data_IF_831180189907
#
_entry.id   IF_831180189907
#
_cell.length_a   1.000
_cell.length_b   1.000
_cell.length_c   1.000
_cell.angle_alpha   90.00
_cell.angle_beta   90.00
_cell.angle_gamma   90.00
#
_symmetry.space_group_name_H-M   'P 1'
#
loop_
_entity.id
_entity.type
_entity.pdbx_description
1 polymer ?
#
# COMPACT_ATOMS: atom_id res chain seq x y z
N UNK A 1 -9.90 44.11 -0.04
CA UNK A 1 -10.96 43.31 0.62
C UNK A 1 -10.58 42.36 0.30
N UNK A 2 -10.06 41.25 1.61
CA UNK A 2 -9.06 40.23 1.20
C UNK A 2 -9.80 38.71 1.35
N UNK A 3 -10.50 37.85 1.03
CA UNK A 3 -11.40 37.23 1.35
C UNK A 3 -10.32 36.13 1.51
N UNK A 4 -10.14 35.75 3.39
CA UNK A 4 -9.17 34.31 4.10
C UNK A 4 -9.53 33.22 3.30
N UNK A 5 -9.12 32.43 2.12
CA UNK A 5 -9.63 31.31 1.43
C UNK A 5 -9.39 30.35 2.56
N UNK A 6 -10.39 29.67 3.44
CA UNK A 6 -10.13 28.67 4.31
C UNK A 6 -9.70 27.45 3.70
N UNK A 7 -8.46 27.34 3.95
CA UNK A 7 -7.00 26.14 3.48
C UNK A 7 -8.64 24.92 4.30
N UNK A 8 -8.99 24.10 3.62
CA UNK A 8 -9.62 23.47 3.95
C UNK A 8 -8.61 22.04 3.75
N UNK A 9 -8.03 21.58 5.42
CA UNK A 9 -7.39 20.47 5.76
C UNK A 9 -7.72 18.83 4.61
N UNK A 10 -6.92 18.90 3.92
CA UNK A 10 -7.18 17.30 3.31
C UNK A 10 -7.20 16.23 4.34
N UNK A 11 -8.90 15.43 3.59
CA UNK A 11 -8.83 13.93 4.59
C UNK A 11 -7.60 13.64 4.94
N UNK A 12 -8.26 13.17 6.27
CA UNK A 12 -6.92 12.23 6.60
C UNK A 12 -7.11 10.67 5.80
N UNK A 13 -5.86 10.33 5.58
CA UNK A 13 -6.17 9.14 4.42
C UNK A 13 -6.49 7.54 5.45
N UNK A 14 -7.52 6.83 4.96
CA UNK A 14 -7.78 5.75 5.89
C UNK A 14 -6.54 4.81 6.24
N UNK A 15 -5.89 4.78 7.16
CA UNK A 15 -4.63 4.43 7.43
C UNK A 15 -4.86 3.87 9.17
N UNK A 16 -5.52 2.46 9.20
CA UNK A 16 -5.27 1.85 11.28
C UNK A 16 -4.51 2.19 11.75
N UNK A 17 -4.09 2.20 12.82
CA UNK A 17 -2.86 2.56 13.64
C UNK A 17 -1.99 1.97 13.80
N UNK A 18 -2.29 0.11 13.06
CA UNK A 18 -0.99 -0.77 13.78
C UNK A 18 0.25 -0.71 12.60
N UNK A 19 0.33 0.26 11.76
CA UNK A 19 1.68 -0.07 10.72
C UNK A 19 1.94 0.86 10.56
N UNK A 20 1.77 2.14 11.23
CA UNK A 20 2.70 3.63 10.77
C UNK A 20 4.12 3.29 11.93
N UNK A 21 3.96 2.95 12.97
CA UNK A 21 5.35 2.58 13.92
C UNK A 21 6.27 1.74 12.51
N UNK A 22 5.89 0.26 12.21
CA UNK A 22 6.53 -0.55 11.79
C UNK A 22 7.13 0.08 10.52
N UNK A 23 6.58 0.96 9.41
CA UNK A 23 6.93 1.18 8.41
C UNK A 23 7.68 2.21 8.88
N UNK A 24 7.84 3.26 9.71
CA UNK A 24 8.92 3.77 10.00
C UNK A 24 10.24 3.53 10.75
N UNK A 25 10.19 2.24 11.74
CA UNK A 25 11.04 1.40 11.37
C UNK A 25 12.07 1.12 10.59
N UNK A 26 11.12 0.34 9.20
CA UNK A 26 11.88 -0.30 7.91
C UNK A 26 12.04 1.24 7.82
N UNK A 27 12.15 2.02 7.02
CA UNK A 27 12.51 3.24 6.82
C UNK A 27 13.82 4.04 7.44
N UNK A 28 13.77 3.51 8.97
CA UNK A 28 15.12 3.95 9.92
C UNK A 28 16.56 3.04 9.66
N UNK A 29 15.77 1.50 9.13
CA UNK A 29 16.46 0.32 8.52
C UNK A 29 17.22 0.07 7.53
N UNK A 30 16.29 1.17 6.90
CA UNK A 30 16.52 0.88 4.94
C UNK A 30 15.93 -0.59 4.82
N UNK A 31 15.13 -0.64 5.56
CA UNK A 31 14.31 -2.16 4.99
C UNK A 31 13.38 -1.64 4.04
N UNK A 32 13.00 -2.49 3.02
CA UNK A 32 11.64 -2.34 1.96
C UNK A 32 10.40 -2.42 3.14
N UNK A 33 9.44 -1.98 2.72
CA UNK A 33 8.26 -1.71 3.33
C UNK A 33 7.37 -2.06 2.20
N UNK A 34 6.66 -3.79 2.53
CA UNK A 34 5.62 -4.69 1.74
C UNK A 34 4.23 -3.96 2.42
N UNK A 35 3.41 -3.34 1.36
CA UNK A 35 2.08 -3.68 1.38
C UNK A 35 1.07 -4.46 0.74
N UNK A 36 1.04 -5.82 1.54
CA UNK A 36 -0.36 -6.82 0.53
C UNK A 36 -2.06 -6.63 1.40
N UNK A 37 -2.62 -6.89 0.02
CA UNK A 37 -4.00 -6.66 0.01
C UNK A 37 -4.53 -7.48 -0.84
N UNK A 38 -5.96 -7.53 -1.04
CA UNK A 38 -6.80 -7.86 -1.58
C UNK A 38 -7.93 -6.77 -2.19
N UNK A 39 -8.12 -6.62 -3.58
CA UNK A 39 -9.16 -5.61 -4.41
C UNK A 39 -9.79 -6.33 -5.33
N UNK A 40 -10.62 -5.92 -5.45
CA UNK A 40 -11.75 -6.23 -6.41
C UNK A 40 -11.70 -5.29 -7.52
N UNK A 41 -11.75 -5.42 -8.88
CA UNK A 41 -11.71 -4.52 -9.52
C UNK A 41 -12.57 -5.22 -10.75
N UNK A 42 -13.88 -4.15 -11.30
CA UNK A 42 -14.79 -5.12 -11.91
C UNK A 42 -15.68 -6.04 -11.64
N UNK A 43 -17.11 -6.20 -11.73
CA UNK A 43 -17.36 -7.66 -11.59
C UNK A 43 -16.74 -8.16 -10.17
N UNK A 44 -16.92 -9.72 -10.53
CA UNK A 44 -16.63 -10.85 -9.38
C UNK A 44 -15.24 -11.22 -9.01
N UNK A 45 -14.33 -10.64 -9.91
CA UNK A 45 -12.74 -10.66 -10.37
C UNK A 45 -12.42 -10.10 -8.79
N UNK A 46 -11.34 -11.06 -7.92
CA UNK A 46 -10.75 -11.07 -6.68
C UNK A 46 -9.26 -10.29 -7.29
N UNK A 47 -8.46 -9.64 -6.97
CA UNK A 47 -6.91 -9.81 -6.93
C UNK A 47 -6.35 -9.59 -5.97
N UNK A 48 -5.16 -10.02 -5.69
CA UNK A 48 -4.55 -9.48 -5.01
C UNK A 48 -2.99 -9.11 -5.20
N UNK A 49 -2.98 -7.79 -4.23
CA UNK A 49 -2.05 -6.93 -4.88
C UNK A 49 -0.65 -7.07 -3.98
N UNK A 50 0.54 -6.71 -4.17
CA UNK A 50 1.50 -6.35 -3.20
C UNK A 50 2.69 -4.84 -3.66
N UNK A 51 2.71 -4.19 -2.73
CA UNK A 51 3.43 -2.64 -3.24
C UNK A 51 4.79 -2.91 -2.70
N UNK A 52 5.73 -2.88 -2.95
CA UNK A 52 6.78 -2.91 -2.51
C UNK A 52 7.58 -1.88 -2.20
N UNK A 53 7.97 -0.84 -1.36
CA UNK A 53 8.39 0.61 -1.42
C UNK A 53 9.93 0.55 -0.91
N UNK A 54 11.08 0.07 -1.61
CA UNK A 54 12.44 0.23 -1.90
C UNK A 54 13.03 1.81 -0.50
N UNK A 55 14.14 1.35 -0.28
CA UNK A 55 15.12 2.29 0.55
C UNK A 55 15.52 3.40 -0.68
N UNK A 56 15.33 3.08 -1.86
CA UNK A 56 16.09 4.10 -2.74
C UNK A 56 14.99 4.83 -3.44
N UNK A 57 13.92 4.29 -3.07
CA UNK A 57 12.41 5.47 -3.32
C UNK A 57 12.07 4.56 -4.37
N UNK A 58 12.56 3.46 -5.09
CA UNK A 58 11.75 2.98 -6.32
C UNK A 58 9.88 2.25 -5.89
N UNK A 59 9.23 1.69 -6.44
CA UNK A 59 8.42 1.12 -5.93
C UNK A 59 7.96 0.25 -7.07
N UNK A 60 7.50 -0.96 -6.41
CA UNK A 60 7.40 -2.34 -7.10
C UNK A 60 5.64 -2.35 -6.84
N UNK A 61 4.87 -2.58 -7.84
CA UNK A 61 3.41 -3.52 -7.73
C UNK A 61 3.37 -4.17 -8.71
N UNK A 62 2.93 -4.92 -8.07
CA UNK A 62 2.49 -6.55 -8.34
C UNK A 62 0.62 -6.75 -8.64
N UNK A 63 0.31 -7.43 -9.20
CA UNK A 63 -1.37 -7.66 -9.37
C UNK A 63 -1.50 -8.62 -9.56
N UNK A 64 -2.22 -9.69 -8.94
CA UNK A 64 -2.50 -11.34 -9.22
C UNK A 64 -3.83 -11.61 -9.22
N UNK A 65 -4.22 -12.09 -10.11
CA UNK A 65 -5.56 -12.45 -10.01
C UNK A 65 -5.81 -13.97 -9.06
N UNK A 66 -6.60 -14.10 -7.94
CA UNK A 66 -6.49 -14.74 -6.40
C UNK A 66 -7.18 -15.87 -7.32
N UNK A 67 -7.82 -15.91 -8.44
CA UNK A 67 -8.44 -17.66 -8.90
C UNK A 67 -6.89 -18.07 -9.90
N UNK A 68 -6.52 -16.98 -9.71
CA UNK A 68 -4.87 -18.23 -10.66
C UNK A 68 -3.61 -18.63 -9.44
N UNK A 69 -3.28 -18.04 -7.93
CA UNK A 69 -2.59 -18.28 -7.80
C UNK A 69 -3.22 -19.15 -6.39
N UNK A 70 -4.14 -18.91 -6.08
CA UNK A 70 -4.76 -19.10 -5.11
C UNK A 70 -4.58 -18.02 -3.56
N UNK A 71 -4.85 -17.95 -2.60
CA UNK A 71 -4.81 -17.04 -1.35
C UNK A 71 -3.80 -18.27 0.02
N UNK A 72 -3.00 -17.73 0.46
CA UNK A 72 -2.70 -16.57 0.07
C UNK A 72 -1.75 -15.87 -0.72
N UNK A 73 -1.41 -14.50 -0.81
CA UNK A 73 -0.26 -14.10 -1.34
C UNK A 73 0.77 -15.59 -1.78
N UNK A 74 1.50 -16.08 -2.94
CA UNK A 74 2.94 -16.25 -2.88
C UNK A 74 4.02 -15.58 -2.08
N UNK A 75 4.72 -16.27 -1.45
CA UNK A 75 5.92 -15.09 -0.99
C UNK A 75 6.49 -14.68 -2.03
N UNK A 76 7.29 -14.05 -2.00
CA UNK A 76 8.61 -12.79 -3.06
C UNK A 76 9.75 -14.14 -3.24
N UNK A 77 9.70 -14.12 -4.56
CA UNK A 77 10.85 -14.71 -5.18
C UNK A 77 12.20 -14.00 -4.01
N UNK A 78 12.83 -15.56 -3.89
CA UNK A 78 14.17 -15.07 -3.07
C UNK A 78 15.19 -14.48 -4.08
#
# INVERSE_FOLDING_TARGET
MIRTGRHRRPAEPPGGPVDLDQRLRAVADKAPVVEEGVARLGGDAVFLYRTTYEPDGSVHRELTRADAVGWPFPPPAA
#
